data_IF_977546334770
#
_entry.id   IF_977546334770
#
_cell.length_a   1.000
_cell.length_b   1.000
_cell.length_c   1.000
_cell.angle_alpha   90.00
_cell.angle_beta   90.00
_cell.angle_gamma   90.00
#
_symmetry.space_group_name_H-M   'P 1'
#
loop_
_entity.id
_entity.type
_entity.pdbx_description
1 polymer ?
#
# COMPACT_ATOMS: atom_id res chain seq x y z
N UNK A 1 4.11 7.99 35.56
CA UNK A 1 3.16 7.25 34.30
C UNK A 1 4.33 6.37 33.91
N UNK A 2 4.34 5.01 34.06
CA UNK A 2 5.34 4.44 33.46
C UNK A 2 5.27 4.58 31.76
N UNK A 3 6.92 4.50 31.40
CA UNK A 3 7.46 4.83 30.31
C UNK A 3 6.47 3.91 28.82
N UNK A 4 6.44 2.19 29.86
CA UNK A 4 6.10 1.08 28.82
C UNK A 4 4.71 1.39 28.33
N UNK A 5 3.51 2.28 28.71
CA UNK A 5 2.33 2.74 28.34
C UNK A 5 2.40 3.93 26.95
N UNK A 6 3.47 4.47 27.38
CA UNK A 6 3.87 5.60 26.24
C UNK A 6 4.66 4.78 25.29
N UNK A 7 5.41 3.98 25.08
CA UNK A 7 5.80 2.98 24.24
C UNK A 7 4.76 2.12 23.38
N UNK A 8 3.47 2.06 23.92
CA UNK A 8 2.56 1.02 23.28
C UNK A 8 1.96 2.30 22.35
N UNK A 9 1.99 3.25 22.13
CA UNK A 9 1.73 4.03 21.37
C UNK A 9 2.60 5.35 20.48
N UNK A 10 4.02 4.63 20.51
CA UNK A 10 4.86 4.54 19.73
C UNK A 10 5.08 4.42 18.32
N UNK A 11 6.06 5.34 17.19
CA UNK A 11 5.00 5.73 15.94
C UNK A 11 5.68 4.09 15.10
N UNK A 12 6.20 3.47 16.12
CA UNK A 12 6.78 1.54 15.17
C UNK A 12 4.96 0.53 15.50
N UNK A 13 4.21 1.26 16.42
CA UNK A 13 3.13 0.32 16.86
C UNK A 13 1.36 0.98 16.85
N UNK A 14 1.70 2.38 15.74
CA UNK A 14 0.98 2.88 15.16
C UNK A 14 1.37 2.83 13.79
N UNK A 15 -0.45 2.92 12.87
CA UNK A 15 -0.83 2.83 11.46
C UNK A 15 -0.87 4.30 10.90
N UNK A 16 -0.10 4.90 10.20
CA UNK A 16 -0.16 6.12 9.63
C UNK A 16 -1.11 6.31 8.46
N UNK A 17 -1.91 6.36 7.97
CA UNK A 17 -3.01 6.47 7.04
C UNK A 17 -3.20 7.82 6.14
N UNK A 18 -2.67 8.16 4.86
CA UNK A 18 -2.75 9.34 4.23
C UNK A 18 -4.73 9.24 3.80
N UNK A 19 -4.97 10.21 4.38
CA UNK A 19 -6.54 10.93 4.08
C UNK A 19 -6.66 10.81 3.01
N UNK A 20 -6.28 11.54 2.13
CA UNK A 20 -6.71 12.10 0.47
C UNK A 20 -6.73 10.64 0.13
N UNK A 21 -5.79 9.54 0.60
CA UNK A 21 -5.59 8.52 -0.69
C UNK A 21 -6.55 7.60 0.16
N UNK A 22 -7.11 7.27 1.60
CA UNK A 22 -8.13 7.01 1.49
C UNK A 22 -9.59 7.21 1.38
N UNK A 23 -9.77 8.60 1.18
CA UNK A 23 -10.92 8.84 0.56
C UNK A 23 -11.21 8.62 -0.96
N UNK A 24 -10.16 8.43 -1.39
CA UNK A 24 -10.02 8.28 -2.85
C UNK A 24 -10.21 6.93 -3.10
N UNK A 25 -9.63 5.77 -2.76
CA UNK A 25 -9.53 4.91 -2.63
C UNK A 25 -9.94 3.72 -1.58
N UNK A 26 -10.44 4.53 -0.53
CA UNK A 26 -10.62 3.70 0.43
C UNK A 26 -9.79 3.61 1.98
N UNK A 27 -10.14 3.14 3.35
CA UNK A 27 -8.89 3.27 4.08
C UNK A 27 -8.00 1.88 4.24
N UNK A 28 -8.85 1.10 3.56
CA UNK A 28 -7.81 -0.53 3.95
C UNK A 28 -6.89 -0.45 2.36
N UNK A 29 -7.23 0.30 1.53
CA UNK A 29 -6.18 0.07 0.24
C UNK A 29 -5.17 1.15 0.86
N UNK A 30 -5.21 2.70 1.77
CA UNK A 30 -4.61 3.23 1.74
C UNK A 30 -3.58 2.70 2.91
N UNK A 31 -4.45 1.67 4.36
CA UNK A 31 -3.63 1.22 4.83
C UNK A 31 -2.37 -0.12 4.13
N UNK A 32 -3.00 -0.73 3.22
CA UNK A 32 -1.96 -1.38 2.58
C UNK A 32 -0.70 -1.11 1.99
N UNK A 33 -1.46 0.01 0.99
CA UNK A 33 -0.17 1.46 0.04
C UNK A 33 1.06 2.16 1.42
N UNK A 34 0.78 2.10 2.39
CA UNK A 34 1.38 2.53 3.57
C UNK A 34 2.57 1.35 3.79
N UNK A 35 1.40 0.44 4.36
CA UNK A 35 2.39 -0.86 4.49
C UNK A 35 3.35 -1.22 4.02
N UNK A 36 3.00 -1.23 1.88
CA UNK A 36 3.74 -1.90 1.52
C UNK A 36 5.44 -0.66 1.46
N UNK A 37 4.47 0.88 0.92
CA UNK A 37 5.69 1.80 1.38
C UNK A 37 6.77 1.57 2.43
N UNK A 38 6.58 1.25 3.22
CA UNK A 38 7.18 1.21 4.49
C UNK A 38 8.40 -0.25 4.43
N UNK A 39 7.92 -1.26 3.57
CA UNK A 39 8.67 -2.16 3.52
C UNK A 39 9.38 -1.82 2.08
N UNK A 40 9.15 -1.01 1.24
CA UNK A 40 10.13 -0.77 -0.22
C UNK A 40 10.83 0.23 0.61
N UNK A 41 11.13 1.29 1.32
CA UNK A 41 11.40 1.89 2.13
C UNK A 41 12.91 0.92 2.68
N UNK A 42 12.63 0.32 3.77
CA UNK A 42 13.36 -0.62 4.01
C UNK A 42 14.25 -1.49 3.34
N UNK A 43 13.54 -2.11 2.36
CA UNK A 43 14.44 -2.67 1.08
C UNK A 43 15.68 -1.88 0.43
N UNK A 44 15.33 -0.80 0.22
CA UNK A 44 15.88 0.65 -0.05
C UNK A 44 17.16 0.83 0.64
N UNK A 45 16.86 1.01 2.17
CA UNK A 45 17.90 0.90 2.92
C UNK A 45 18.48 -0.10 3.71
N UNK A 46 18.18 -0.89 3.07
CA UNK A 46 18.76 -2.52 3.01
C UNK A 46 20.13 -2.85 2.07
N UNK A 47 19.48 -1.88 0.66
CA UNK A 47 20.27 -2.13 -0.14
C UNK A 47 20.10 -4.02 -0.63
N UNK A 48 18.46 -4.66 -0.45
CA UNK A 48 18.09 -5.54 -0.48
C UNK A 48 17.16 -5.57 -2.17
N UNK A 49 16.76 -4.28 -2.44
CA UNK A 49 15.85 -4.37 -3.78
C UNK A 49 16.94 -4.60 -4.76
N UNK A 50 16.20 -5.74 -5.63
CA UNK A 50 16.45 -6.42 -6.72
C UNK A 50 16.28 -5.01 -7.93
N UNK A 51 17.33 -5.30 -8.87
CA UNK A 51 17.70 -3.98 -10.05
C UNK A 51 16.42 -3.85 -10.72
N UNK A 52 15.32 -4.72 -10.65
CA UNK A 52 13.85 -4.16 -11.29
C UNK A 52 13.05 -3.86 -10.45
N UNK A 53 13.60 -2.82 -9.13
CA UNK A 53 12.12 -2.43 -8.08
C UNK A 53 11.64 -3.12 -7.77
N UNK A 54 11.70 -4.48 -7.68
CA UNK A 54 10.48 -5.54 -6.99
C UNK A 54 11.27 -5.98 -5.60
N UNK A 55 10.16 -5.89 -5.17
CA UNK A 55 10.10 -6.26 -3.41
C UNK A 55 9.20 -7.13 -3.07
N UNK A 56 9.10 -8.47 -2.05
CA UNK A 56 8.32 -9.24 -1.90
C UNK A 56 8.07 -9.05 -0.36
N UNK A 57 6.36 -9.37 -0.57
CA UNK A 57 5.71 -8.78 0.77
C UNK A 57 4.43 -10.33 1.16
N UNK A 58 5.01 -11.22 1.91
CA UNK A 58 3.74 -12.05 2.10
C UNK A 58 2.36 -11.85 2.68
N UNK A 59 1.46 -12.65 2.75
CA UNK A 59 0.51 -12.25 3.44
C UNK A 59 0.03 -12.11 4.53
N UNK A 60 0.96 -13.19 5.40
CA UNK A 60 1.20 -13.30 6.82
C UNK A 60 2.22 -11.51 7.59
N UNK A 61 3.02 -11.16 6.66
CA UNK A 61 3.81 -9.93 7.07
C UNK A 61 2.97 -8.89 6.83
N UNK A 62 2.07 -9.02 5.69
CA UNK A 62 0.88 -7.76 5.22
C UNK A 62 -0.05 -7.54 6.35
N UNK A 63 -0.36 -8.59 6.95
CA UNK A 63 -1.55 -8.93 8.08
C UNK A 63 -0.53 -8.70 9.18
N UNK A 64 -0.18 -8.74 9.49
CA UNK A 64 0.88 -7.99 10.82
C UNK A 64 0.87 -6.89 10.95
N UNK A 65 1.75 -6.41 9.95
CA UNK A 65 0.90 -4.59 10.01
C UNK A 65 0.30 -3.71 9.85
N UNK A 66 -0.97 -4.33 9.08
CA UNK A 66 -1.84 -4.02 8.71
C UNK A 66 -3.25 -4.35 9.70
N UNK A 67 -3.26 -5.49 10.31
CA UNK A 67 -4.37 -6.35 10.54
C UNK A 67 -5.46 -6.65 9.54
N UNK A 68 -5.10 -6.52 8.88
CA UNK A 68 -5.86 -6.74 7.36
C UNK A 68 -6.25 -8.20 7.19
N UNK A 69 -7.59 -8.77 7.04
CA UNK A 69 -7.76 -10.40 6.46
C UNK A 69 -7.21 -10.87 4.96
N UNK A 70 -6.81 -11.34 4.52
CA UNK A 70 -6.38 -12.24 3.42
C UNK A 70 -7.06 -11.35 2.26
N UNK A 71 -8.42 -11.32 2.27
CA UNK A 71 -9.67 -11.11 1.60
C UNK A 71 -9.78 -9.06 1.33
N UNK A 72 -9.44 -8.87 2.60
CA UNK A 72 -9.12 -7.58 2.62
C UNK A 72 -8.26 -6.86 1.99
N UNK A 73 -6.61 -7.64 2.50
CA UNK A 73 -5.51 -7.21 1.24
C UNK A 73 -5.83 -7.52 0.13
N UNK A 74 -6.66 -8.59 -0.18
CA UNK A 74 -6.58 -8.66 -2.30
C UNK A 74 -7.50 -7.68 -2.35
N UNK A 75 -8.88 -7.12 -2.40
CA UNK A 75 -9.48 -5.91 -2.20
C UNK A 75 -8.68 -4.47 -2.65
N UNK A 76 -7.85 -4.87 -1.24
CA UNK A 76 -7.13 -3.14 -1.13
C UNK A 76 -5.88 -3.16 -2.24
N UNK A 77 -5.29 -4.62 -2.94
CA UNK A 77 -4.43 -4.41 -3.57
C UNK A 77 -5.01 -4.19 -4.69
N UNK A 78 -6.07 -4.84 -5.32
CA UNK A 78 -6.77 -4.80 -6.87
C UNK A 78 -7.20 -3.13 -6.80
N UNK A 79 -7.56 -2.60 -5.91
CA UNK A 79 -8.26 -0.78 -5.85
C UNK A 79 -6.34 -0.59 -6.04
N UNK A 80 -5.48 -0.41 -5.39
CA UNK A 80 -4.25 -0.26 -5.50
C UNK A 80 -3.70 -0.51 -7.16
N UNK A 81 -4.16 -1.36 -7.56
CA UNK A 81 -3.45 -1.96 -9.56
C UNK A 81 -4.37 -1.15 -9.81
N UNK A 82 -5.72 -1.15 -9.88
CA UNK A 82 -6.72 -0.56 -10.65
C UNK A 82 -6.19 0.95 -10.81
N UNK A 83 -5.87 1.42 -10.30
CA UNK A 83 -5.14 3.01 -9.80
C UNK A 83 -4.00 3.25 -10.22
N UNK A 84 -3.49 2.15 -11.03
CA UNK A 84 -1.80 2.13 -11.10
C UNK A 84 -0.70 2.76 -10.26
N UNK A 85 -1.10 2.67 -9.56
CA UNK A 85 0.02 2.77 -8.06
C UNK A 85 0.72 1.91 -7.66
N UNK A 86 0.43 0.68 -8.18
CA UNK A 86 1.68 -0.41 -7.92
C UNK A 86 1.11 -1.20 -8.95
N UNK A 87 2.35 -2.47 -9.06
CA UNK A 87 1.88 -3.49 -9.77
C UNK A 87 2.18 -4.71 -9.05
N UNK A 88 2.10 -6.32 -9.64
CA UNK A 88 2.03 -6.86 -8.87
C UNK A 88 1.76 -8.21 -9.68
N UNK A 89 3.44 -9.33 -9.16
CA UNK A 89 3.39 -10.15 -10.17
C UNK A 89 3.49 -11.64 -8.81
N UNK A 90 2.61 -12.52 -9.27
CA UNK A 90 2.89 -13.45 -8.29
C UNK A 90 4.40 -14.42 -8.84
N UNK A 91 5.31 -14.69 -8.54
CA UNK A 91 6.30 -15.50 -8.99
C UNK A 91 6.86 -16.63 -7.94
N UNK A 92 7.48 -17.96 -8.70
CA UNK A 92 8.32 -18.82 -7.70
C UNK A 92 7.04 -19.57 -7.38
N UNK A 93 7.49 -20.80 -6.63
CA UNK A 93 7.02 -21.82 -5.81
C UNK A 93 8.12 -21.99 -4.39
N UNK A 94 7.09 -21.45 -3.48
CA UNK A 94 6.08 -21.09 -3.26
C UNK A 94 5.77 -20.14 -3.70
N UNK A 95 4.87 -19.81 -3.66
CA UNK A 95 3.87 -18.33 -4.48
C UNK A 95 4.14 -17.28 -4.13
N UNK A 96 5.25 -16.72 -4.01
CA UNK A 96 4.93 -15.32 -3.31
C UNK A 96 4.63 -14.38 -4.14
N UNK A 97 4.08 -13.10 -3.69
CA UNK A 97 3.69 -11.52 -4.24
C UNK A 97 5.01 -10.77 -4.25
N UNK A 98 5.05 -10.48 -5.47
CA UNK A 98 6.13 -9.39 -5.86
C UNK A 98 5.45 -8.33 -6.36
N UNK A 99 5.96 -7.00 -5.49
CA UNK A 99 5.31 -5.50 -5.74
C UNK A 99 6.17 -4.90 -6.22
N UNK A 100 6.09 -3.72 -7.09
CA UNK A 100 6.95 -2.59 -7.51
C UNK A 100 5.61 -1.19 -7.30
N UNK A 101 6.39 -0.67 -7.14
CA UNK A 101 6.01 1.13 -7.27
C UNK A 101 6.11 1.05 -8.41
N UNK A 102 4.64 2.11 -9.54
CA UNK A 102 4.92 3.02 -10.76
C UNK A 102 5.79 4.10 -10.55
N UNK A 103 6.87 4.34 -10.78
CA UNK A 103 7.51 5.67 -10.78
C UNK A 103 7.06 7.05 -10.63
N UNK A 104 5.87 6.89 -11.49
CA UNK A 104 5.24 8.28 -11.96
C UNK A 104 4.09 8.39 -10.94
N UNK A 105 4.08 7.85 -9.82
CA UNK A 105 2.28 7.74 -9.37
C UNK A 105 3.10 8.46 -7.86
N UNK A 106 4.04 8.34 -7.31
CA UNK A 106 4.82 9.28 -5.94
C UNK A 106 4.91 10.35 -6.55
N UNK A 107 5.59 10.99 -7.52
CA UNK A 107 5.34 12.14 -8.17
C UNK A 107 4.33 12.88 -8.11
N UNK A 108 3.11 12.28 -8.97
CA UNK A 108 1.79 12.67 -9.13
C UNK A 108 1.14 12.86 -7.53
N UNK A 109 1.38 11.92 -6.57
CA UNK A 109 0.61 11.67 -5.40
C UNK A 109 1.24 12.82 -4.29
N UNK A 110 2.46 13.37 -4.35
CA UNK A 110 3.34 14.06 -3.60
C UNK A 110 3.44 15.99 -4.06
N UNK A 111 3.22 15.91 -5.29
CA UNK A 111 2.92 17.21 -5.67
C UNK A 111 1.98 17.74 -6.36
N UNK A 112 0.94 16.83 -6.25
CA UNK A 112 -0.61 17.00 -6.23
C UNK A 112 -0.98 17.56 -4.21
N UNK A 113 -0.60 18.32 -3.93
CA UNK A 113 -1.20 19.05 -2.71
C UNK A 113 -2.33 19.49 -3.16
N UNK A 114 -4.10 18.76 -2.88
CA UNK A 114 -5.13 19.71 -3.37
C UNK A 114 -5.94 19.00 -4.27
N UNK A 115 -5.50 18.81 -5.38
CA UNK A 115 -5.71 18.41 -6.80
C UNK A 115 -5.61 17.56 -7.69
N UNK A 116 -5.92 16.13 -7.53
CA UNK A 116 -5.62 14.89 -8.87
C UNK A 116 -5.32 13.74 -7.92
N UNK A 117 -6.75 12.83 -7.64
CA UNK A 117 -6.96 11.56 -8.01
C UNK A 117 -7.92 11.85 -9.05
N UNK A 118 -8.00 11.91 -10.00
CA UNK A 118 -8.88 11.72 -11.12
C UNK A 118 -8.77 10.14 -11.99
N UNK A 119 -8.91 9.27 -10.56
CA UNK A 119 -9.20 7.94 -10.87
C UNK A 119 -10.45 7.83 -11.20
N UNK A 120 -10.72 6.98 -12.95
CA UNK A 120 -11.79 7.21 -12.93
C UNK A 120 -12.61 6.56 -13.06
N UNK A 121 -13.73 7.30 -12.19
CA UNK A 121 -14.76 6.97 -11.36
C UNK A 121 -16.54 7.69 -12.68
N UNK A 122 -16.12 7.79 -13.82
CA UNK A 122 -17.04 6.81 -14.90
C UNK A 122 -17.27 5.29 -15.08
N UNK A 123 -18.06 4.84 -15.14
CA UNK A 123 -19.32 4.52 -15.44
C UNK A 123 -20.39 5.02 -14.10
N UNK A 124 -21.03 5.79 -14.50
CA UNK A 124 -22.92 5.26 -14.15
C UNK A 124 -23.45 4.91 -14.91
N UNK A 125 -24.19 3.49 -14.51
CA UNK A 125 -25.22 3.81 -14.95
C UNK A 125 -25.31 2.83 -16.72
N UNK A 126 -25.82 1.59 -16.57
CA UNK A 126 -27.20 1.33 -17.67
C UNK A 126 -27.76 -0.54 -17.87
N UNK A 127 -29.10 -0.31 -17.49
CA UNK A 127 -29.84 -1.58 -18.13
C UNK A 127 -30.70 -2.05 -17.17
N UNK A 128 -32.06 -2.38 -16.63
CA UNK A 128 -32.95 -2.84 -17.49
C UNK A 128 -33.82 -1.79 -16.32
#
# INVERSE_FOLDING_TARGET
MNSEFLNLFNSGNSISVNRPLAHALGVNAAIVYGALLGKHLYYLQHDMLKEDGWFYSTIADLQESTSLTRRQQERGIDTLVRAELIETSVKGLPARRYFRFTEDTLKRAVLCGENAIQVCTDTTNQSV
#
